data_IF_726184914110
#
_entry.id   IF_726184914110
#
_cell.length_a   1.000
_cell.length_b   1.000
_cell.length_c   1.000
_cell.angle_alpha   90.00
_cell.angle_beta   90.00
_cell.angle_gamma   90.00
#
_symmetry.space_group_name_H-M   'P 1'
#
loop_
_entity.id
_entity.type
_entity.pdbx_description
1 polymer ?
#
# COMPACT_ATOMS: atom_id res chain seq x y z
N UNK A 1 -75.88 -13.20 -21.03
CA UNK A 1 -75.06 -13.11 -20.78
C UNK A 1 -73.56 -12.77 -21.06
N UNK A 2 -72.79 -11.81 -21.00
CA UNK A 2 -71.80 -11.65 -21.45
C UNK A 2 -70.57 -12.46 -20.40
N UNK A 3 -69.63 -12.61 -21.11
CA UNK A 3 -68.44 -13.57 -20.56
C UNK A 3 -67.43 -12.15 -20.90
N UNK A 4 -66.88 -12.11 -19.94
CA UNK A 4 -65.36 -11.11 -19.66
C UNK A 4 -64.04 -12.27 -19.70
N UNK A 5 -63.27 -12.42 -21.05
CA UNK A 5 -62.07 -12.77 -20.84
C UNK A 5 -61.21 -12.06 -20.05
N UNK A 6 -60.21 -12.61 -19.19
CA UNK A 6 -59.45 -11.50 -18.55
C UNK A 6 -58.03 -11.89 -19.17
N UNK A 7 -57.04 -11.29 -19.91
CA UNK A 7 -56.20 -11.54 -20.32
C UNK A 7 -55.22 -11.68 -19.69
N UNK A 8 -54.58 -12.17 -18.98
CA UNK A 8 -53.19 -12.22 -18.27
C UNK A 8 -52.23 -11.80 -19.40
N UNK A 9 -51.82 -10.52 -18.61
CA UNK A 9 -50.37 -10.17 -19.28
C UNK A 9 -49.12 -10.80 -18.81
N UNK A 10 -48.22 -11.98 -20.14
CA UNK A 10 -47.68 -12.53 -19.20
C UNK A 10 -45.87 -11.35 -19.57
N UNK A 11 -45.95 -10.56 -18.78
CA UNK A 11 -44.36 -9.53 -18.81
C UNK A 11 -43.47 -10.65 -18.92
N UNK A 12 -42.96 -11.30 -20.26
CA UNK A 12 -41.37 -12.13 -20.20
C UNK A 12 -40.44 -11.15 -20.13
N UNK A 13 -40.17 -11.66 -19.10
CA UNK A 13 -38.67 -11.23 -18.51
C UNK A 13 -38.15 -12.06 -19.34
N UNK A 14 -36.89 -11.29 -20.45
CA UNK A 14 -35.87 -11.41 -21.21
C UNK A 14 -34.80 -11.36 -20.36
N UNK A 15 -34.72 -12.79 -19.95
CA UNK A 15 -33.18 -12.89 -19.13
C UNK A 15 -32.46 -13.24 -20.57
N UNK A 16 -31.30 -12.08 -20.59
CA UNK A 16 -30.36 -12.06 -21.54
C UNK A 16 -29.48 -13.20 -21.19
N UNK A 17 -29.09 -13.80 -21.79
CA UNK A 17 -28.18 -15.37 -21.49
C UNK A 17 -26.58 -14.92 -21.79
N UNK A 18 -26.20 -14.29 -21.19
CA UNK A 18 -24.41 -14.05 -21.29
C UNK A 18 -23.86 -14.65 -22.67
N UNK A 19 -23.32 -14.28 -23.50
CA UNK A 19 -22.45 -15.08 -24.07
C UNK A 19 -21.50 -15.67 -23.89
N UNK A 20 -20.99 -17.15 -24.35
CA UNK A 20 -19.73 -17.91 -24.15
C UNK A 20 -18.78 -16.56 -23.66
N UNK A 21 -18.38 -15.91 -24.33
CA UNK A 21 -17.52 -14.95 -24.34
C UNK A 21 -17.26 -14.01 -23.80
N UNK A 22 -18.87 -13.33 -23.39
CA UNK A 22 -19.04 -12.62 -22.06
C UNK A 22 -19.00 -13.22 -20.52
N UNK A 23 -19.08 -14.81 -20.29
CA UNK A 23 -18.79 -15.32 -19.26
C UNK A 23 -17.68 -15.72 -19.25
N UNK A 24 -16.63 -16.18 -20.17
CA UNK A 24 -15.25 -16.11 -20.29
C UNK A 24 -14.56 -15.17 -20.06
N UNK A 25 -14.87 -13.40 -20.00
CA UNK A 25 -14.32 -12.72 -19.92
C UNK A 25 -15.01 -11.87 -18.40
N UNK A 26 -16.00 -11.83 -17.77
CA UNK A 26 -16.77 -12.20 -16.51
C UNK A 26 -15.75 -12.90 -15.67
N UNK A 27 -15.41 -14.43 -15.80
CA UNK A 27 -14.56 -15.23 -15.16
C UNK A 27 -13.15 -14.97 -14.96
N UNK A 28 -12.57 -14.71 -15.99
CA UNK A 28 -11.02 -13.70 -15.92
C UNK A 28 -10.86 -12.31 -14.88
N UNK A 29 -12.11 -11.32 -15.38
CA UNK A 29 -12.21 -10.63 -14.25
C UNK A 29 -12.39 -10.78 -12.64
N UNK A 30 -13.03 -11.83 -12.69
CA UNK A 30 -13.39 -12.19 -11.25
C UNK A 30 -11.50 -12.79 -11.03
N UNK A 31 -11.03 -12.87 -11.76
CA UNK A 31 -10.05 -14.21 -11.36
C UNK A 31 -8.79 -13.27 -11.05
N UNK A 32 -8.67 -11.88 -11.74
CA UNK A 32 -7.71 -11.15 -11.73
C UNK A 32 -7.99 -10.28 -10.91
N UNK A 33 -9.85 -9.96 -10.19
CA UNK A 33 -9.79 -9.47 -8.91
C UNK A 33 -9.29 -10.05 -7.75
N UNK A 34 -9.31 -11.62 -7.87
CA UNK A 34 -9.28 -12.02 -6.78
C UNK A 34 -7.89 -12.39 -6.65
N UNK A 35 -6.96 -12.50 -7.33
CA UNK A 35 -5.06 -12.17 -7.46
C UNK A 35 -5.31 -10.80 -6.91
N UNK A 36 -5.65 -10.12 -6.94
CA UNK A 36 -5.33 -8.36 -6.87
C UNK A 36 -5.44 -8.12 -5.72
N UNK A 37 -6.51 -8.39 -5.14
CA UNK A 37 -7.03 -8.83 -3.82
C UNK A 37 -6.04 -9.40 -2.57
N UNK A 38 -5.66 -10.69 -3.38
CA UNK A 38 -4.75 -11.63 -2.79
C UNK A 38 -3.60 -10.67 -2.50
N UNK A 39 -3.12 -9.97 -3.24
CA UNK A 39 -1.32 -9.71 -3.61
C UNK A 39 -1.76 -8.20 -3.01
N UNK A 40 -2.72 -7.71 -2.70
CA UNK A 40 -3.11 -6.26 -1.71
C UNK A 40 -2.87 -6.52 -0.82
N UNK A 41 -3.66 -8.02 0.16
CA UNK A 41 -3.07 -7.96 1.59
C UNK A 41 -2.12 -8.99 1.79
N UNK A 42 -1.16 -8.88 0.67
CA UNK A 42 0.32 -9.74 1.07
C UNK A 42 1.30 -7.83 1.05
N UNK A 43 0.61 -6.84 0.72
CA UNK A 43 1.72 -5.99 1.27
C UNK A 43 1.62 -5.57 2.47
N UNK A 44 2.69 -4.93 2.73
CA UNK A 44 2.73 -4.32 4.24
C UNK A 44 1.85 -2.59 4.42
N UNK A 45 1.26 -2.29 5.30
CA UNK A 45 0.42 -1.05 4.69
C UNK A 45 1.90 -0.40 5.44
N UNK A 46 1.14 1.02 5.23
CA UNK A 46 2.39 2.35 5.96
C UNK A 46 2.78 2.37 7.42
N UNK A 47 1.96 1.49 7.94
CA UNK A 47 1.42 1.83 9.28
C UNK A 47 2.79 0.65 9.93
N UNK A 48 2.83 -0.43 9.12
CA UNK A 48 3.50 -1.98 9.84
C UNK A 48 4.68 -1.34 9.33
N UNK A 49 5.19 -0.87 8.26
CA UNK A 49 6.64 0.07 8.20
C UNK A 49 6.92 1.19 9.26
N UNK A 50 6.05 1.77 9.06
CA UNK A 50 6.05 3.07 10.51
C UNK A 50 6.45 2.54 11.84
N UNK A 51 5.93 1.51 12.23
CA UNK A 51 6.00 0.84 13.70
C UNK A 51 7.69 -0.10 13.53
N UNK A 52 7.74 -0.49 12.44
CA UNK A 52 9.28 -1.61 12.44
C UNK A 52 10.34 0.04 12.73
N UNK A 53 9.92 0.85 12.08
CA UNK A 53 11.20 2.22 12.68
C UNK A 53 10.73 2.10 13.41
N UNK A 54 10.12 2.59 14.43
CA UNK A 54 9.79 3.03 15.50
C UNK A 54 10.11 1.85 16.57
N UNK A 55 10.26 0.52 16.71
CA UNK A 55 10.53 -0.53 17.23
C UNK A 55 12.31 -0.36 17.02
N UNK A 56 12.98 0.06 16.07
CA UNK A 56 14.54 -0.17 15.50
C UNK A 56 14.99 0.92 16.91
N UNK A 57 13.96 1.82 17.58
CA UNK A 57 14.30 3.40 18.28
C UNK A 57 14.88 3.71 17.79
N UNK A 58 14.69 4.27 16.72
CA UNK A 58 15.27 5.40 15.79
C UNK A 58 14.19 6.60 16.15
N UNK A 59 14.57 8.33 16.31
CA UNK A 59 13.54 8.87 16.97
C UNK A 59 13.13 10.29 15.48
N UNK A 60 11.67 10.32 15.46
CA UNK A 60 11.35 11.04 14.78
C UNK A 60 11.84 11.96 14.15
N UNK A 61 11.53 12.27 12.77
CA UNK A 61 12.25 13.34 11.83
C UNK A 61 11.74 13.61 10.35
N UNK A 62 10.71 14.79 11.46
CA UNK A 62 9.97 15.20 10.51
C UNK A 62 10.76 16.01 9.21
N UNK A 63 11.83 16.24 8.41
CA UNK A 63 12.14 16.42 7.84
C UNK A 63 12.49 15.68 6.36
N UNK A 64 11.91 14.13 7.17
CA UNK A 64 11.96 12.98 5.89
C UNK A 64 10.21 13.02 5.13
N UNK A 65 9.74 14.18 6.04
CA UNK A 65 7.81 13.79 5.46
C UNK A 65 7.99 14.69 4.45
N UNK A 66 6.92 14.27 3.06
CA UNK A 66 6.56 15.47 2.08
C UNK A 66 6.40 16.60 2.60
N UNK A 67 6.44 17.66 2.27
CA UNK A 67 5.82 18.65 2.64
C UNK A 67 4.26 19.52 2.32
N UNK A 68 3.58 19.91 2.81
CA UNK A 68 2.36 19.99 3.30
C UNK A 68 1.94 21.26 1.91
N UNK A 69 2.46 21.76 1.38
CA UNK A 69 2.62 22.83 0.80
C UNK A 69 2.64 21.94 -0.58
N UNK A 70 2.95 21.38 -0.75
CA UNK A 70 3.29 20.44 -2.18
C UNK A 70 2.37 19.87 -2.78
N UNK A 71 1.03 19.39 -2.19
CA UNK A 71 -0.28 19.13 -2.45
C UNK A 71 -0.59 19.91 -3.70
N UNK A 72 -0.52 21.34 -3.33
CA UNK A 72 -0.86 22.03 -4.49
C UNK A 72 -0.46 21.98 -6.19
N UNK A 73 1.01 21.32 -5.91
CA UNK A 73 1.87 21.63 -7.53
C UNK A 73 0.86 19.88 -8.53
N UNK A 74 0.34 18.83 -7.35
CA UNK A 74 -0.43 17.24 -7.64
C UNK A 74 -1.59 17.85 -8.97
N UNK A 75 -1.34 17.92 -10.17
CA UNK A 75 -2.32 18.57 -10.77
C UNK A 75 -3.01 16.96 -12.06
N UNK A 76 -2.01 16.20 -12.10
CA UNK A 76 -2.55 14.90 -12.96
C UNK A 76 -2.95 14.02 -12.01
N UNK A 77 -3.76 12.90 -12.39
CA UNK A 77 -4.29 11.63 -11.75
C UNK A 77 -3.04 10.35 -11.16
N UNK A 78 -2.09 10.54 -11.55
CA UNK A 78 -1.36 9.95 -11.25
C UNK A 78 -0.21 10.44 -9.88
N UNK A 79 -0.10 11.98 -10.64
CA UNK A 79 0.74 12.89 -9.29
C UNK A 79 -0.10 12.62 -8.02
N UNK A 80 -1.34 12.90 -8.05
CA UNK A 80 -2.21 12.73 -7.19
C UNK A 80 -2.67 11.23 -6.16
N UNK A 81 -2.81 10.19 -7.21
CA UNK A 81 -2.64 8.97 -6.69
C UNK A 81 -1.39 8.16 -6.03
N UNK A 82 0.00 8.61 -6.19
CA UNK A 82 1.16 8.64 -6.10
C UNK A 82 1.29 9.49 -4.51
N UNK A 83 0.82 10.58 -4.48
CA UNK A 83 0.71 11.66 -3.54
C UNK A 83 -0.01 11.29 -2.36
N UNK A 84 -1.16 10.84 -2.33
CA UNK A 84 -2.10 10.19 -1.67
C UNK A 84 -1.49 9.21 -0.65
N UNK A 85 -0.96 8.13 -1.27
CA UNK A 85 0.15 7.28 -0.77
C UNK A 85 0.80 7.44 -0.06
N UNK A 86 2.04 8.42 -0.44
CA UNK A 86 2.75 9.01 0.56
C UNK A 86 2.32 9.71 1.46
N UNK A 87 1.42 10.85 1.53
CA UNK A 87 0.95 11.40 2.84
C UNK A 87 0.34 10.49 3.70
N UNK A 88 -0.31 9.53 3.36
CA UNK A 88 -0.87 8.36 4.32
C UNK A 88 0.07 7.81 4.56
N UNK A 89 1.35 7.36 4.26
CA UNK A 89 2.29 6.97 4.65
C UNK A 89 2.95 7.92 6.16
N UNK A 90 2.88 9.23 4.97
CA UNK A 90 3.65 10.29 6.33
C UNK A 90 2.89 10.25 7.59
N UNK A 91 1.32 10.61 7.60
CA UNK A 91 0.54 10.06 8.08
C UNK A 91 0.89 9.13 9.21
N UNK A 92 1.07 8.05 8.76
CA UNK A 92 1.54 6.64 9.61
C UNK A 92 2.63 6.85 10.28
N UNK A 93 3.30 7.14 10.17
CA UNK A 93 4.73 7.71 10.45
C UNK A 93 4.69 8.39 11.69
N UNK A 94 3.86 9.95 11.14
CA UNK A 94 3.83 11.04 12.38
C UNK A 94 2.86 10.22 13.47
N UNK A 95 1.74 9.70 13.29
CA UNK A 95 0.55 9.23 14.22
C UNK A 95 1.51 7.97 14.70
N UNK A 96 2.29 6.90 14.49
CA UNK A 96 3.43 6.11 15.12
C UNK A 96 4.65 6.85 16.28
N UNK A 97 4.88 7.71 15.98
CA UNK A 97 5.68 8.49 16.78
C UNK A 97 5.01 9.95 17.28
N UNK A 98 3.85 9.79 17.97
CA UNK A 98 2.78 10.40 19.31
C UNK A 98 2.82 11.60 18.59
N UNK A 99 3.48 11.92 17.07
CA UNK A 99 3.26 13.52 16.40
C UNK A 99 1.86 14.05 16.28
N UNK A 100 0.90 14.25 17.19
CA UNK A 100 -0.23 14.29 16.86
C UNK A 100 -0.58 15.65 15.93
N UNK A 101 0.23 16.65 16.42
CA UNK A 101 -0.14 18.24 15.47
C UNK A 101 0.67 17.29 14.09
N UNK A 102 1.28 17.21 13.77
CA UNK A 102 1.93 16.85 12.53
C UNK A 102 0.77 15.95 12.08
N UNK A 103 0.49 14.35 12.42
CA UNK A 103 -0.74 13.89 12.04
C UNK A 103 -2.09 13.85 11.48
N UNK A 104 -2.55 15.65 12.28
CA UNK A 104 -3.75 16.13 11.91
C UNK A 104 -3.18 16.87 10.44
N UNK A 105 -2.12 17.84 10.25
CA UNK A 105 -1.80 18.25 9.00
C UNK A 105 -1.92 17.41 7.92
N UNK A 106 -1.34 16.15 7.92
CA UNK A 106 -0.81 15.23 7.27
C UNK A 106 -2.47 14.53 6.60
N UNK A 107 -3.15 14.49 8.01
CA UNK A 107 -4.61 13.64 7.68
C UNK A 107 -5.43 14.78 6.79
N UNK A 108 -5.50 15.95 7.16
CA UNK A 108 -5.85 17.15 5.93
C UNK A 108 -5.66 17.54 4.66
N UNK A 109 -4.36 17.11 4.67
CA UNK A 109 -3.78 17.03 3.01
C UNK A 109 -4.37 15.79 2.46
N UNK A 110 -4.18 14.34 3.20
CA UNK A 110 -4.98 13.22 2.77
C UNK A 110 -6.47 13.51 2.13
N UNK A 111 -7.07 13.75 3.15
CA UNK A 111 -8.81 14.19 2.91
C UNK A 111 -8.52 14.85 1.55
N UNK A 112 -7.71 16.10 1.64
CA UNK A 112 -8.21 17.20 0.26
C UNK A 112 -7.70 15.90 -0.77
N UNK A 113 -6.54 15.52 -0.90
CA UNK A 113 -6.28 14.95 -2.09
C UNK A 113 -6.88 13.57 -2.43
N UNK A 114 -7.65 12.95 -1.36
CA UNK A 114 -8.88 12.01 -1.53
C UNK A 114 -10.24 12.61 -2.31
N UNK A 115 -10.37 13.62 -1.96
CA UNK A 115 -11.49 14.41 -2.60
C UNK A 115 -11.04 14.80 -3.76
N UNK A 116 -10.24 14.99 -4.08
CA UNK A 116 -9.25 15.75 -5.61
C UNK A 116 -8.96 14.50 -6.60
N UNK A 117 -8.93 13.14 -5.98
CA UNK A 117 -9.31 12.00 -7.02
C UNK A 117 -10.55 11.30 -6.60
N UNK A 118 -11.79 12.03 -6.33
CA UNK A 118 -13.05 11.38 -6.39
C UNK A 118 -13.03 9.84 -5.38
N UNK A 119 -12.13 9.54 -4.11
CA UNK A 119 -11.88 8.48 -3.60
C UNK A 119 -12.37 8.87 -2.42
N UNK A 120 -13.19 10.38 -1.86
CA UNK A 120 -13.30 10.49 -0.89
C UNK A 120 -14.86 9.63 -0.56
N UNK A 121 -15.10 9.21 -1.19
CA UNK A 121 -17.06 8.78 -0.87
C UNK A 121 -16.82 7.46 -0.70
N UNK A 122 -15.71 7.03 -0.55
CA UNK A 122 -15.39 5.59 0.24
C UNK A 122 -15.20 5.99 1.37
N UNK A 123 -14.42 6.62 1.84
CA UNK A 123 -14.19 7.21 3.47
C UNK A 123 -15.41 7.90 3.62
N UNK A 124 -16.15 7.17 4.78
CA UNK A 124 -17.43 7.51 5.25
C UNK A 124 -17.29 8.76 6.45
N UNK A 125 -18.25 9.50 6.62
CA UNK A 125 -17.74 10.38 7.61
C UNK A 125 -17.66 9.78 8.75
N UNK A 126 -18.25 8.66 9.14
CA UNK A 126 -17.84 8.06 10.71
C UNK A 126 -16.43 7.80 10.14
N UNK A 127 -15.62 7.27 9.30
CA UNK A 127 -14.25 6.55 9.53
C UNK A 127 -13.40 8.00 9.60
N UNK A 128 -13.84 9.47 8.99
CA UNK A 128 -13.20 10.99 8.96
C UNK A 128 -13.50 11.13 10.73
N UNK A 129 -14.87 11.26 11.17
CA UNK A 129 -14.52 11.55 12.55
C UNK A 129 -14.38 10.75 13.53
N UNK A 130 -13.91 8.98 13.21
CA UNK A 130 -13.16 8.45 14.30
C UNK A 130 -12.05 8.86 14.20
N UNK A 131 -11.69 8.96 12.91
CA UNK A 131 -9.90 9.52 13.19
C UNK A 131 -9.26 11.04 14.06
N UNK A 132 -9.91 11.73 13.56
CA UNK A 132 -10.65 13.17 14.20
C UNK A 132 -10.80 13.28 15.88
N UNK A 133 -11.47 12.12 16.63
CA UNK A 133 -11.99 11.90 17.74
C UNK A 133 -10.91 10.60 18.64
N UNK A 134 -9.63 10.03 17.18
CA UNK A 134 -8.49 9.06 18.01
C UNK A 134 -7.45 8.92 17.97
N UNK A 135 -7.45 10.60 17.21
CA UNK A 135 -6.04 10.80 16.62
C UNK A 135 -4.98 10.55 17.93
N UNK A 136 -5.27 10.36 18.85
CA UNK A 136 -4.15 10.77 19.87
C UNK A 136 -3.91 8.69 20.49
N UNK A 137 -5.26 7.92 19.77
CA UNK A 137 -5.04 6.53 19.66
C UNK A 137 -4.38 5.92 18.86
N UNK A 138 -2.86 5.55 18.97
CA UNK A 138 -2.21 5.16 17.87
C UNK A 138 -3.11 3.89 17.23
N UNK A 139 -3.48 2.93 17.82
CA UNK A 139 -4.05 1.22 17.82
C UNK A 139 -5.51 2.07 17.02
N UNK A 140 -6.62 2.70 17.45
CA UNK A 140 -7.19 3.26 16.55
C UNK A 140 -6.70 3.53 15.41
N UNK A 141 -6.05 4.48 15.20
CA UNK A 141 -5.55 4.94 13.96
C UNK A 141 -5.07 4.36 12.96
N UNK A 142 -4.15 2.93 13.43
CA UNK A 142 -3.80 2.02 13.15
C UNK A 142 -5.35 1.18 11.98
N UNK A 143 -6.16 1.02 12.57
CA UNK A 143 -7.21 0.43 12.55
C UNK A 143 -8.30 1.30 11.01
N UNK A 144 -8.52 2.57 11.72
CA UNK A 144 -8.97 3.38 11.11
C UNK A 144 -8.10 3.50 9.35
N UNK A 145 -7.11 3.95 9.09
CA UNK A 145 -6.38 4.19 8.09
C UNK A 145 -6.21 2.48 7.45
N UNK A 146 -6.29 1.73 7.92
CA UNK A 146 -6.23 0.12 7.05
C UNK A 146 -8.10 0.28 6.63
N UNK A 147 -8.04 0.50 7.51
CA UNK A 147 -10.08 0.49 6.93
C UNK A 147 -10.17 1.77 5.73
N UNK A 148 -9.64 2.56 6.21
CA UNK A 148 -9.79 3.50 4.70
C UNK A 148 -9.23 3.36 3.57
N UNK A 149 -7.98 2.64 3.50
CA UNK A 149 -7.25 1.93 2.43
C UNK A 149 -8.03 0.61 1.91
N UNK A 150 -8.85 -0.30 2.63
CA UNK A 150 -9.60 -0.85 1.53
C UNK A 150 -11.03 -0.60 1.33
N UNK A 151 -11.53 0.19 2.28
CA UNK A 151 -13.02 0.78 1.53
C UNK A 151 -12.41 1.66 0.26
N UNK A 152 -11.50 2.68 0.03
CA UNK A 152 -10.67 2.89 -1.14
C UNK A 152 -10.52 1.68 -2.36
N UNK A 153 -9.71 0.69 -2.02
CA UNK A 153 -9.42 -0.25 -3.08
C UNK A 153 -11.13 -1.03 -3.55
N UNK A 154 -11.43 -0.67 -2.78
CA UNK A 154 -12.91 -1.67 -3.01
C UNK A 154 -13.98 -0.76 -4.04
N UNK A 155 -13.94 0.65 -3.67
CA UNK A 155 -14.56 1.63 -4.44
C UNK A 155 -14.03 2.23 -5.84
N UNK A 156 -12.81 2.28 -5.45
CA UNK A 156 -12.11 2.17 -7.19
C UNK A 156 -12.18 1.03 -8.11
N UNK A 157 -12.30 0.00 -7.32
CA UNK A 157 -12.56 -0.85 -8.26
C UNK A 157 -13.52 -1.43 -8.86
N UNK A 158 -15.12 -0.96 -7.92
CA UNK A 158 -16.56 -0.86 -8.52
C UNK A 158 -16.69 0.47 -9.46
N UNK A 159 -15.94 0.96 -9.25
CA UNK A 159 -16.29 2.04 -10.14
C UNK A 159 -14.98 2.11 -11.64
N UNK A 160 -14.36 0.92 -11.92
CA UNK A 160 -13.74 0.83 -12.80
C UNK A 160 -12.38 1.43 -13.01
N UNK A 161 -12.05 1.85 -11.47
CA UNK A 161 -10.47 2.44 -11.93
C UNK A 161 -9.58 2.31 -10.66
N UNK A 162 -9.19 0.44 -10.43
CA UNK A 162 -8.87 -0.41 -9.87
C UNK A 162 -6.94 -0.01 -10.25
N UNK A 163 -6.60 0.48 -11.21
CA UNK A 163 -4.83 1.13 -11.60
C UNK A 163 -4.84 2.14 -10.62
N UNK A 164 -5.84 2.82 -10.22
CA UNK A 164 -5.53 4.29 -9.05
C UNK A 164 -5.03 3.59 -7.73
N UNK A 165 -6.06 2.86 -7.81
CA UNK A 165 -5.88 1.89 -6.22
C UNK A 165 -4.31 1.49 -6.12
N UNK A 166 -3.87 0.64 -7.32
CA UNK A 166 -2.34 0.15 -7.17
C UNK A 166 -1.52 1.26 -7.33
N UNK A 167 -1.52 2.57 -8.11
CA UNK A 167 -0.68 3.97 -7.84
C UNK A 167 -1.17 4.47 -6.66
N UNK A 168 -2.04 4.57 -6.00
CA UNK A 168 -2.21 5.02 -4.29
C UNK A 168 -0.96 3.94 -3.46
N UNK A 169 -1.53 2.74 -3.60
CA UNK A 169 -0.38 1.59 -3.21
C UNK A 169 0.74 1.91 -2.94
N UNK A 170 1.32 1.88 -4.30
CA UNK A 170 2.89 1.82 -4.79
C UNK A 170 3.40 3.12 -4.09
N UNK A 171 2.38 4.39 -4.42
CA UNK A 171 2.87 5.90 -3.78
C UNK A 171 3.29 5.04 -2.09
N UNK A 172 2.84 4.57 -1.64
CA UNK A 172 2.74 4.26 0.11
C UNK A 172 3.90 3.77 0.39
N UNK A 173 4.11 2.34 -0.41
CA UNK A 173 4.83 1.45 -0.03
C UNK A 173 6.56 2.35 -0.39
N UNK A 174 6.57 3.10 -1.73
CA UNK A 174 7.71 3.46 -2.03
C UNK A 174 8.23 4.89 -0.53
N UNK A 175 7.29 5.53 -0.50
CA UNK A 175 7.32 6.30 0.67
C UNK A 175 8.09 5.53 2.26
N UNK A 176 6.95 4.15 2.79
CA UNK A 176 7.46 3.28 3.56
C UNK A 176 9.17 3.15 3.50
N UNK A 177 9.03 2.78 2.11
CA UNK A 177 10.55 2.00 2.12
C UNK A 177 11.86 3.61 2.30
N UNK A 178 11.34 4.75 1.84
CA UNK A 178 12.16 5.50 2.37
C UNK A 178 12.56 5.62 3.24
N UNK A 179 11.01 6.35 4.26
CA UNK A 179 11.31 6.52 5.31
C UNK A 179 12.27 5.41 6.21
N UNK A 180 11.96 4.15 6.50
CA UNK A 180 12.85 3.15 6.60
C UNK A 180 14.44 3.26 6.29
N UNK A 181 14.63 3.38 4.74
CA UNK A 181 16.07 3.33 4.29
C UNK A 181 16.82 4.66 5.33
N UNK A 182 15.63 5.72 5.49
CA UNK A 182 16.39 7.07 6.00
C UNK A 182 16.75 6.93 7.34
N UNK A 183 15.99 5.75 7.78
CA UNK A 183 16.18 5.97 9.06
C UNK A 183 17.36 5.11 9.77
N UNK A 184 18.09 4.54 9.09
CA UNK A 184 18.75 3.34 9.28
C UNK A 184 20.39 4.50 9.88
N UNK A 185 20.86 4.48 10.68
CA UNK A 185 21.53 4.97 11.36
C UNK A 185 22.94 3.97 11.13
N UNK A 186 23.95 4.38 10.57
CA UNK A 186 25.13 3.50 10.43
C UNK A 186 25.78 3.17 11.75
N UNK A 187 25.80 4.38 12.80
CA UNK A 187 26.50 3.57 14.26
C UNK A 187 25.72 3.56 15.25
N UNK A 188 24.38 3.04 14.96
CA UNK A 188 23.32 2.66 16.46
C UNK A 188 23.51 0.82 16.18
N UNK A 189 23.81 0.38 17.27
CA UNK A 189 23.40 -0.98 17.46
C UNK A 189 21.93 -0.94 17.74
N UNK A 190 21.55 -2.20 17.19
CA UNK A 190 19.87 -2.54 16.78
C UNK A 190 19.57 -1.78 15.41
N UNK A 191 19.94 -1.63 14.40
CA UNK A 191 19.58 -1.89 12.73
C UNK A 191 19.54 -2.70 12.27
N UNK A 192 19.92 -3.63 13.17
CA UNK A 192 20.00 -5.05 12.15
C UNK A 192 18.61 -5.77 11.56
N UNK A 193 17.58 -4.90 12.83
CA UNK A 193 16.41 -5.90 12.57
C UNK A 193 15.57 -4.53 11.48
N UNK A 194 16.05 -3.85 11.66
CA UNK A 194 15.08 -2.63 10.81
C UNK A 194 16.02 -3.10 8.91
N UNK A 195 17.30 -3.49 8.73
CA UNK A 195 18.03 -3.57 8.11
C UNK A 195 16.98 -4.92 7.05
N UNK A 196 17.14 -5.50 8.40
CA UNK A 196 16.44 -7.09 7.49
C UNK A 196 15.10 -7.16 7.40
N UNK A 197 14.28 -6.12 7.77
CA UNK A 197 13.18 -5.95 7.24
C UNK A 197 12.72 -4.82 6.41
N UNK A 198 14.03 -4.20 5.88
CA UNK A 198 13.60 -3.10 4.50
C UNK A 198 14.33 -4.41 3.25
N UNK A 199 15.26 -5.44 3.62
CA UNK A 199 15.58 -6.25 2.86
C UNK A 199 14.05 -7.45 2.60
N UNK A 200 13.54 -7.78 3.83
CA UNK A 200 12.70 -8.42 3.54
C UNK A 200 11.71 -7.85 2.38
N UNK A 201 11.17 -6.48 2.39
CA UNK A 201 10.40 -5.61 1.57
C UNK A 201 11.12 -6.00 -0.30
N UNK A 202 11.73 -7.35 -0.26
CA UNK A 202 11.51 -6.99 -1.85
C UNK A 202 11.21 -8.73 -1.87
N UNK A 203 10.04 -9.35 -0.89
CA UNK A 203 8.95 -10.18 -1.33
C UNK A 203 7.54 -9.17 -1.47
N UNK A 204 7.69 -8.16 -0.43
CA UNK A 204 6.01 -7.36 -1.03
C UNK A 204 6.03 -6.40 -2.87
N UNK A 205 7.82 -6.39 -2.90
CA UNK A 205 8.61 -5.64 -4.00
C UNK A 205 8.05 -6.19 -5.33
N UNK A 206 8.18 -7.63 -5.01
CA UNK A 206 7.53 -8.59 -5.81
C UNK A 206 5.89 -8.72 -6.45
N UNK A 207 5.45 -8.53 -5.69
CA UNK A 207 3.79 -8.88 -5.26
C UNK A 207 3.02 -7.28 -5.94
N UNK A 208 4.20 -6.05 -5.54
CA UNK A 208 4.03 -5.04 -5.65
C UNK A 208 3.82 -4.43 -7.70
N UNK A 209 4.79 -5.44 -8.26
CA UNK A 209 5.14 -4.80 -9.42
C UNK A 209 4.06 -6.18 -10.42
N UNK A 210 3.70 -7.20 -9.67
CA UNK A 210 2.55 -8.23 -10.72
C UNK A 210 1.53 -7.29 -10.23
N UNK A 211 0.77 -6.61 -9.30
CA UNK A 211 -0.10 -5.54 -9.23
C UNK A 211 0.05 -4.38 -10.48
N UNK A 212 1.07 -3.80 -10.81
CA UNK A 212 1.09 -3.21 -11.68
C UNK A 212 1.59 -3.76 -13.07
N UNK A 213 1.51 -4.85 -13.25
CA UNK A 213 1.30 -5.75 -14.34
C UNK A 213 0.02 -5.76 -14.68
N UNK A 214 -0.93 -5.66 -14.25
CA UNK A 214 -2.34 -6.46 -13.97
C UNK A 214 -2.73 -5.22 -15.06
N UNK A 215 -2.08 -3.87 -15.10
CA UNK A 215 -2.28 -2.74 -15.26
C UNK A 215 -1.57 -1.93 -16.78
N UNK A 216 -0.40 -2.81 -17.01
CA UNK A 216 0.54 -2.21 -17.53
C UNK A 216 -0.04 -1.54 -18.64
N UNK A 217 -0.93 -2.18 -19.70
CA UNK A 217 -1.64 -1.08 -20.96
C UNK A 217 -1.77 -0.05 -20.41
N UNK A 218 -2.32 0.50 -19.21
CA UNK A 218 -2.64 2.13 -18.94
C UNK A 218 -1.03 2.65 -18.42
N UNK A 219 -0.66 3.50 -19.73
CA UNK A 219 0.13 4.71 -19.79
C UNK A 219 0.79 4.79 -18.55
N UNK A 220 0.12 5.53 -17.68
CA UNK A 220 0.74 6.07 -16.08
C UNK A 220 1.26 4.70 -15.13
N UNK A 221 0.75 3.83 -15.34
CA UNK A 221 1.42 2.80 -14.97
C UNK A 221 2.49 1.91 -15.14
N UNK A 222 2.43 2.11 -16.87
CA UNK A 222 2.93 1.33 -17.10
C UNK A 222 5.03 2.32 -16.65
N UNK A 223 4.90 3.95 -16.79
CA UNK A 223 5.26 4.44 -16.42
C UNK A 223 5.87 4.20 -14.86
N UNK A 224 5.06 4.35 -13.84
CA UNK A 224 5.65 3.57 -12.81
C UNK A 224 6.07 2.23 -12.37
N UNK A 225 5.75 1.83 -13.28
CA UNK A 225 6.24 0.03 -13.38
C UNK A 225 7.95 0.65 -13.50
N UNK A 226 7.99 1.16 -14.95
CA UNK A 226 9.35 1.21 -15.25
C UNK A 226 10.35 1.64 -13.86
N UNK A 227 9.87 2.59 -13.27
CA UNK A 227 10.36 2.84 -11.93
C UNK A 227 10.62 1.76 -10.61
N UNK A 228 9.52 1.24 -10.35
CA UNK A 228 9.51 0.48 -9.35
C UNK A 228 10.33 -0.60 -10.01
N UNK A 229 10.35 -1.33 -10.89
CA UNK A 229 11.73 -1.84 -11.41
C UNK A 229 13.20 -1.86 -11.41
N UNK A 230 13.66 -0.44 -11.69
CA UNK A 230 14.82 0.06 -11.11
C UNK A 230 15.20 -0.25 -9.35
N UNK A 231 14.07 -0.21 -8.59
CA UNK A 231 14.35 -0.57 -7.17
C UNK A 231 14.45 -1.96 -7.08
N UNK A 232 13.91 -2.72 -8.05
CA UNK A 232 14.21 -4.31 -8.26
C UNK A 232 15.20 -4.54 -8.48
N UNK A 233 15.81 -4.02 -9.10
CA UNK A 233 17.00 -4.37 -9.72
C UNK A 233 18.24 -4.53 -8.72
N UNK A 234 18.09 -3.09 -7.87
CA UNK A 234 19.15 -3.34 -6.63
C UNK A 234 18.82 -4.35 -5.77
N UNK A 235 17.51 -4.92 -5.38
CA UNK A 235 17.32 -5.97 -4.87
C UNK A 235 18.21 -7.41 -4.80
N UNK A 236 18.23 -7.14 -6.63
CA UNK A 236 19.44 -8.48 -7.05
C UNK A 236 20.70 -8.23 -6.33
N UNK A 237 20.98 -6.99 -5.94
CA UNK A 237 22.58 -7.32 -5.51
C UNK A 237 21.83 -7.60 -3.90
N UNK A 238 21.68 -8.10 -2.87
CA UNK A 238 21.25 -8.74 -1.68
C UNK A 238 21.37 -10.36 -2.09
N UNK A 239 22.39 -10.93 -1.44
CA UNK A 239 22.56 -11.80 -1.36
C UNK A 239 21.84 -12.40 -0.20
N UNK A 240 20.08 -13.01 -0.30
CA UNK A 240 19.22 -13.46 0.71
C UNK A 240 19.28 -14.97 0.90
N UNK A 241 20.14 -15.96 1.87
CA UNK A 241 20.88 -17.36 1.96
C UNK A 241 19.71 -17.67 3.07
N UNK A 242 18.35 -18.03 2.32
CA UNK A 242 17.19 -19.05 3.90
C UNK A 242 18.06 -19.99 4.38
N UNK A 243 18.67 -20.16 5.38
CA UNK A 243 18.63 -21.23 6.40
C UNK A 243 17.83 -22.01 6.91
N UNK A 244 17.97 -23.51 6.60
CA UNK A 244 17.29 -24.46 7.08
C UNK A 244 16.19 -23.92 7.95
N UNK A 245 14.94 -24.53 8.59
CA UNK A 245 14.13 -23.93 9.32
C UNK A 245 14.52 -25.13 10.82
N UNK A 246 15.11 -24.78 11.49
CA UNK A 246 15.17 -25.90 12.49
C UNK A 246 13.79 -25.62 13.47
N UNK A 247 13.10 -26.99 13.83
CA UNK A 247 12.05 -27.30 14.36
C UNK A 247 12.82 -27.32 16.15
N UNK A 248 12.54 -26.43 17.25
CA UNK A 248 12.88 -26.90 18.88
C UNK A 248 11.27 -27.76 19.14
N UNK A 249 11.30 -28.81 19.17
CA UNK A 249 10.12 -29.15 20.08
C UNK A 249 9.75 -29.48 21.51
N UNK A 250 9.83 -28.47 22.30
CA UNK A 250 9.30 -29.18 23.87
C UNK A 250 8.45 -29.84 24.07
N UNK A 251 8.96 -30.95 24.25
CA UNK A 251 7.52 -32.31 24.63
C UNK A 251 7.12 -31.58 25.76
N UNK A 252 7.51 -30.58 27.00
CA UNK A 252 6.63 -30.51 28.16
C UNK A 252 5.38 -29.62 28.12
N UNK A 253 5.79 -28.53 27.22
CA UNK A 253 4.91 -27.73 26.67
C UNK A 253 3.97 -27.83 25.62
N UNK A 254 4.32 -29.15 25.49
CA UNK A 254 3.85 -29.01 23.94
C UNK A 254 3.68 -27.95 22.90
N UNK A 255 4.66 -27.32 22.72
CA UNK A 255 5.31 -26.36 22.49
C UNK A 255 6.17 -26.74 20.61
N UNK A 256 6.07 -26.44 19.09
CA UNK A 256 7.28 -26.35 18.53
C UNK A 256 7.10 -24.82 18.65
N UNK A 257 8.37 -24.79 18.53
CA UNK A 257 9.04 -23.18 17.78
C UNK A 257 9.50 -23.27 16.68
N UNK A 258 9.14 -23.07 15.24
CA UNK A 258 10.07 -22.93 14.00
C UNK A 258 11.12 -21.55 14.59
N UNK A 259 12.46 -22.06 14.52
CA UNK A 259 13.42 -20.66 14.01
C UNK A 259 13.90 -21.02 12.67
N UNK A 260 13.52 -19.89 12.32
CA UNK A 260 13.91 -19.91 10.82
C UNK A 260 14.90 -18.61 10.86
N UNK A 261 16.47 -19.42 10.66
CA UNK A 261 17.62 -18.14 11.16
C UNK A 261 17.63 -17.74 9.16
N UNK A 262 17.14 -16.54 8.75
CA UNK A 262 17.66 -16.34 7.71
C UNK A 262 19.30 -14.96 8.20
N UNK A 263 20.13 -15.84 7.29
CA UNK A 263 21.28 -15.08 7.14
C UNK A 263 21.31 -14.56 6.04
N UNK A 264 21.60 -13.40 6.05
CA UNK A 264 21.40 -12.04 4.98
C UNK A 264 22.78 -11.46 5.18
N UNK A 265 23.20 -11.75 3.78
CA UNK A 265 24.27 -11.00 3.87
C UNK A 265 24.17 -9.51 3.32
N UNK A 266 24.53 -8.87 4.27
CA UNK A 266 24.15 -7.09 3.93
C UNK A 266 25.68 -6.97 3.50
N UNK A 267 25.15 -6.10 2.26
CA UNK A 267 26.12 -5.37 1.67
C UNK A 267 25.76 -3.92 2.03
N UNK A 268 26.62 -3.65 2.55
CA UNK A 268 26.64 -2.16 2.82
C UNK A 268 26.83 -1.40 1.43
N UNK A 269 27.13 -1.45 0.59
CA UNK A 269 27.01 -0.91 -0.60
C UNK A 269 25.68 -1.09 -1.41
N UNK A 270 24.98 -2.57 -1.19
CA UNK A 270 23.57 -2.22 -2.12
C UNK A 270 22.69 -1.61 -1.21
N UNK A 271 22.52 -1.83 -0.30
CA UNK A 271 22.01 -0.52 1.03
C UNK A 271 21.86 0.30 0.60
N UNK A 272 23.11 1.28 0.30
CA UNK A 272 23.19 2.69 0.19
C UNK A 272 22.95 2.78 -1.35
N UNK A 273 23.01 1.99 -2.21
CA UNK A 273 22.48 2.04 -3.10
C UNK A 273 21.01 2.06 -3.82
N UNK A 274 20.25 1.02 -2.90
CA UNK A 274 18.45 1.27 -2.62
C UNK A 274 18.15 2.55 -1.82
N UNK A 275 19.37 3.15 -0.61
CA UNK A 275 18.84 4.11 -0.25
C UNK A 275 18.95 5.74 -1.55
N UNK A 276 19.82 5.68 -2.58
CA UNK A 276 19.85 6.47 -3.08
C UNK A 276 18.61 6.40 -4.62
N UNK A 277 18.66 5.00 -4.99
CA UNK A 277 17.46 4.80 -5.83
C UNK A 277 15.91 5.59 -5.61
N UNK A 278 15.59 4.99 -3.99
CA UNK A 278 14.44 5.35 -4.00
C UNK A 278 14.24 6.55 -3.16
N UNK A 279 15.57 7.60 -2.88
CA UNK A 279 15.33 8.91 -2.74
C UNK A 279 15.36 9.55 -3.83
N UNK A 280 15.79 9.16 -5.20
CA UNK A 280 15.86 10.00 -6.07
C UNK A 280 14.23 9.83 -6.85
N UNK A 281 13.69 8.31 -6.84
CA UNK A 281 12.39 8.23 -6.98
C UNK A 281 11.33 9.09 -6.47
N UNK A 282 11.63 9.20 -5.14
CA UNK A 282 10.57 9.75 -4.26
C UNK A 282 10.45 11.27 -4.30
N UNK A 283 11.82 11.88 -4.38
CA UNK A 283 12.27 13.20 -4.63
C UNK A 283 11.90 13.57 -6.28
N UNK A 284 11.38 12.74 -7.30
CA UNK A 284 10.87 13.37 -8.51
C UNK A 284 9.24 13.12 -8.41
N UNK A 285 8.79 12.13 -7.29
CA UNK A 285 7.09 12.03 -6.98
C UNK A 285 6.65 13.48 -6.46
N UNK A 286 7.33 13.54 -5.53
CA UNK A 286 6.96 14.74 -4.87
C UNK A 286 7.34 16.18 -5.34
N UNK A 287 8.16 16.38 -6.61
CA UNK A 287 8.55 17.52 -7.15
C UNK A 287 7.02 17.25 -8.13
N UNK A 288 6.24 16.81 -8.08
CA UNK A 288 5.19 16.76 -9.49
C UNK A 288 5.38 16.66 -10.53
N UNK A 289 6.94 15.54 -10.91
CA UNK A 289 7.54 15.45 -12.51
C UNK A 289 6.99 14.48 -12.75
#
# INVERSE_FOLDING_TARGET
MLWISCGADQSKKVEKSLTEQEADELDKMSQDFNKAKQIFYSLPSPIETAMLIKRSGVQFNESLLNRTDNYSKYTTTLQKALNLGIYSADLSYASMFDQTQIAIQYMGISKIMAQDLGVLNAIDEEIIHRLETNINSRDSIMEIITESFMNSDIYLKENGRPETAAIILAGGWIEGLYLAVKSVDSKRSGNDDLVDRIIDQKISLSSLIQLLESYHNIEMVNRLLIDIRKVSNVYENFDVVYSHIETLTDPDDRTTVLKARTDVFKSANALKSLGYVVDSLRTQYVKGM
#
